data_IF_731539644516
#
_entry.id   IF_731539644516
#
_cell.length_a   1.000
_cell.length_b   1.000
_cell.length_c   1.000
_cell.angle_alpha   90.00
_cell.angle_beta   90.00
_cell.angle_gamma   90.00
#
_symmetry.space_group_name_H-M   'P 1'
#
loop_
_entity.id
_entity.type
_entity.pdbx_description
1 polymer ?
#
# COMPACT_ATOMS: atom_id res chain seq x y z
N UNK A 1 8.51 -28.35 7.74
CA UNK A 1 8.80 -26.84 7.51
C UNK A 1 9.92 -26.67 8.04
N UNK A 2 11.18 -26.08 7.05
CA UNK A 2 12.07 -25.65 7.01
C UNK A 2 11.95 -23.67 8.10
N UNK A 3 12.90 -24.14 8.86
CA UNK A 3 12.78 -22.46 9.47
C UNK A 3 12.69 -21.37 9.26
N UNK A 4 13.41 -21.31 7.80
CA UNK A 4 13.37 -19.87 7.24
C UNK A 4 11.92 -20.12 6.55
N UNK A 5 11.52 -20.78 6.51
CA UNK A 5 9.50 -20.40 5.92
C UNK A 5 8.56 -19.96 6.91
N UNK A 6 9.37 -20.27 8.40
CA UNK A 6 8.43 -19.77 10.01
C UNK A 6 8.73 -18.65 9.87
N UNK A 7 10.55 -17.89 9.97
CA UNK A 7 10.61 -16.53 10.27
C UNK A 7 9.76 -15.46 8.36
N UNK A 8 10.00 -16.27 7.96
CA UNK A 8 9.71 -14.59 6.43
C UNK A 8 7.99 -14.59 6.25
N UNK A 9 7.06 -15.46 6.96
CA UNK A 9 5.84 -15.63 6.87
C UNK A 9 5.51 -14.17 7.80
N UNK A 10 6.19 -14.20 9.29
CA UNK A 10 5.78 -13.35 9.84
C UNK A 10 5.64 -11.72 9.12
N UNK A 11 7.53 -11.87 8.55
CA UNK A 11 7.50 -10.32 8.41
C UNK A 11 6.95 -10.06 6.86
N UNK A 12 6.34 -10.91 6.15
CA UNK A 12 5.75 -10.18 5.28
C UNK A 12 4.56 -9.61 5.67
N UNK A 13 4.13 -10.21 6.45
CA UNK A 13 2.49 -9.82 6.96
C UNK A 13 3.13 -8.79 7.75
N UNK A 14 3.94 -8.36 8.46
CA UNK A 14 3.89 -6.80 9.49
C UNK A 14 4.44 -6.01 8.13
N UNK A 15 5.13 -6.10 7.07
CA UNK A 15 5.30 -5.68 5.97
C UNK A 15 4.55 -5.03 5.28
N UNK A 16 3.28 -6.05 5.16
CA UNK A 16 1.86 -5.63 4.27
C UNK A 16 0.93 -5.17 5.49
N UNK A 17 1.39 -5.13 6.67
CA UNK A 17 0.63 -4.32 7.49
C UNK A 17 0.74 -2.57 7.49
N UNK A 18 2.41 -2.40 7.58
CA UNK A 18 3.17 -0.97 7.33
C UNK A 18 2.94 -0.91 6.11
N UNK A 19 3.04 -1.49 4.98
CA UNK A 19 2.65 -1.00 3.48
C UNK A 19 1.54 -0.57 3.58
N UNK A 20 -0.02 -0.85 4.42
CA UNK A 20 -0.91 -0.73 4.20
C UNK A 20 -1.82 0.86 5.27
N UNK A 21 -0.72 0.73 6.23
CA UNK A 21 -1.03 1.87 7.18
C UNK A 21 -0.29 3.15 6.24
N UNK A 22 0.43 3.03 5.75
CA UNK A 22 1.27 3.98 4.74
C UNK A 22 0.50 4.75 3.42
N UNK A 23 -0.13 3.46 2.65
CA UNK A 23 -1.01 3.82 1.84
C UNK A 23 -2.34 4.78 2.27
N UNK A 24 -3.28 4.05 2.96
CA UNK A 24 -4.18 4.62 3.73
C UNK A 24 -4.10 5.92 4.06
N UNK A 25 -2.93 6.30 4.60
CA UNK A 25 -2.43 7.56 5.60
C UNK A 25 -2.72 8.82 4.22
N UNK A 26 -1.54 8.03 3.20
CA UNK A 26 -1.55 9.01 1.43
C UNK A 26 -2.50 9.23 0.93
N UNK A 27 -3.59 7.85 0.85
CA UNK A 27 -5.19 8.37 0.73
C UNK A 27 -5.71 9.58 1.04
N UNK A 28 -5.85 9.30 2.34
CA UNK A 28 -6.93 10.14 3.09
C UNK A 28 -6.28 11.71 3.08
N UNK A 29 -4.60 11.98 2.76
CA UNK A 29 -3.79 12.79 2.73
C UNK A 29 -4.22 13.42 1.44
N UNK A 30 -4.23 12.95 0.17
CA UNK A 30 -4.60 13.36 -1.11
C UNK A 30 -6.28 13.76 -1.26
N UNK A 31 -7.14 12.96 -0.59
CA UNK A 31 -8.23 13.22 -0.68
C UNK A 31 -8.89 14.45 0.06
N UNK A 32 -8.09 14.89 1.57
CA UNK A 32 -8.20 16.14 2.17
C UNK A 32 -8.13 17.10 1.45
N UNK A 33 -6.80 16.86 0.43
CA UNK A 33 -6.68 18.13 -0.24
C UNK A 33 -7.10 19.08 -1.89
N UNK A 34 -7.68 17.43 -2.68
CA UNK A 34 -8.89 17.69 -3.58
C UNK A 34 -10.09 18.20 -3.04
N UNK A 35 -10.61 17.86 -1.88
CA UNK A 35 -12.14 17.54 -1.02
C UNK A 35 -12.45 17.49 0.28
N UNK A 36 -11.51 19.01 0.77
CA UNK A 36 -11.63 19.49 1.60
C UNK A 36 -12.32 19.88 2.79
N UNK A 37 -13.66 19.42 2.06
CA UNK A 37 -15.53 19.72 2.60
C UNK A 37 -15.51 18.26 3.17
N UNK A 38 -15.66 17.44 2.01
CA UNK A 38 -16.17 16.16 2.12
C UNK A 38 -15.19 14.45 2.18
N UNK A 39 -16.20 13.88 3.41
CA UNK A 39 -15.07 12.63 3.85
C UNK A 39 -14.98 11.89 2.17
N UNK A 40 -13.87 10.94 2.38
CA UNK A 40 -13.74 9.30 1.60
C UNK A 40 -14.91 9.00 1.44
N UNK A 41 -14.62 8.57 0.01
CA UNK A 41 -16.15 7.91 -0.45
C UNK A 41 -16.35 6.48 0.22
N UNK A 42 -17.39 6.30 0.60
CA UNK A 42 -17.53 4.64 1.08
C UNK A 42 -18.02 3.94 0.01
N UNK A 43 -17.32 3.00 -0.07
CA UNK A 43 -17.97 2.43 -1.26
C UNK A 43 -19.66 1.68 -1.09
N UNK A 44 -19.32 1.51 0.25
CA UNK A 44 -20.97 1.29 0.65
C UNK A 44 -22.07 1.74 0.65
N UNK A 45 -21.56 3.12 0.47
CA UNK A 45 -22.52 4.81 0.15
C UNK A 45 -23.79 4.83 -0.75
N UNK A 46 -24.86 3.98 -0.75
CA UNK A 46 -25.20 4.33 -2.19
C UNK A 46 -26.03 5.73 -2.48
N UNK A 47 -25.78 6.90 -1.50
CA UNK A 47 -26.24 8.11 -2.32
C UNK A 47 -25.01 8.55 -3.15
N UNK A 48 -23.93 7.85 -3.16
CA UNK A 48 -22.91 8.73 -4.05
C UNK A 48 -22.89 8.19 -5.25
N UNK A 49 -22.66 8.78 -6.33
CA UNK A 49 -22.57 8.02 -7.50
C UNK A 49 -21.45 6.68 -7.72
N UNK A 50 -21.59 5.99 -8.10
CA UNK A 50 -20.94 4.90 -8.70
C UNK A 50 -19.28 5.28 -9.36
N UNK A 51 -19.51 6.06 -10.20
CA UNK A 51 -18.13 6.98 -10.94
C UNK A 51 -17.25 7.50 -9.88
N UNK A 52 -17.93 8.42 -8.65
CA UNK A 52 -17.12 8.67 -7.93
C UNK A 52 -16.37 8.18 -7.26
N UNK A 53 -17.21 6.25 -6.54
CA UNK A 53 -16.94 5.51 -5.83
C UNK A 53 -15.52 5.00 -6.56
N UNK A 54 -15.68 4.00 -7.70
CA UNK A 54 -14.73 3.98 -8.63
C UNK A 54 -13.55 4.63 -9.00
N UNK A 55 -13.65 5.93 -9.36
CA UNK A 55 -12.47 7.09 -9.18
C UNK A 55 -11.66 6.86 -7.71
N UNK A 56 -12.21 7.44 -6.90
CA UNK A 56 -11.56 7.32 -5.86
C UNK A 56 -11.07 5.54 -5.44
N UNK A 57 -11.58 4.73 -5.39
CA UNK A 57 -11.10 3.62 -5.53
C UNK A 57 -10.06 2.92 -6.39
N UNK A 58 -9.81 3.41 -7.90
CA UNK A 58 -8.46 3.66 -8.58
C UNK A 58 -7.59 4.53 -8.04
N UNK A 59 -7.79 5.16 -7.69
CA UNK A 59 -6.84 5.95 -6.69
C UNK A 59 -6.07 5.61 -5.84
N UNK A 60 -7.15 5.24 -4.69
CA UNK A 60 -6.20 4.08 -3.43
C UNK A 60 -5.47 2.62 -4.07
N UNK A 61 -5.68 2.27 -5.25
CA UNK A 61 -5.09 1.15 -6.04
C UNK A 61 -4.05 1.77 -6.54
N UNK A 62 -3.78 2.85 -7.26
CA UNK A 62 -2.52 3.37 -7.50
C UNK A 62 -1.58 3.86 -6.31
N UNK A 63 -1.88 4.37 -5.33
CA UNK A 63 -1.01 4.62 -4.08
C UNK A 63 -0.59 3.17 -3.49
N UNK A 64 -1.57 2.24 -3.22
CA UNK A 64 -1.15 1.14 -2.68
C UNK A 64 -0.17 0.25 -3.97
N UNK A 65 -0.58 0.76 -4.89
CA UNK A 65 0.59 -0.26 -6.14
C UNK A 65 1.96 0.42 -6.07
N UNK A 66 1.93 2.03 -5.83
CA UNK A 66 3.45 2.84 -5.89
C UNK A 66 3.94 1.94 -4.56
N UNK A 67 3.22 1.94 -3.11
CA UNK A 67 4.08 2.29 -2.38
C UNK A 67 4.64 0.61 -1.64
N UNK A 68 4.32 -0.23 -2.87
CA UNK A 68 4.40 -1.56 -2.88
C UNK A 68 6.01 -1.56 -3.92
N UNK A 69 5.54 -1.06 -4.56
CA UNK A 69 6.88 -1.23 -5.68
C UNK A 69 7.63 -0.51 -5.25
N UNK A 70 7.54 0.77 -3.84
CA UNK A 70 8.83 1.57 -3.59
C UNK A 70 9.47 0.79 -2.52
N UNK A 71 8.47 -0.35 -1.95
CA UNK A 71 9.28 -0.98 -0.92
C UNK A 71 9.29 -2.20 -1.33
N UNK A 72 8.93 -2.89 -2.51
CA UNK A 72 10.13 -3.92 -3.10
C UNK A 72 11.11 -3.80 -3.56
N UNK A 73 11.20 -2.09 -4.38
CA UNK A 73 12.67 -1.68 -5.23
C UNK A 73 13.65 -1.52 -3.91
N UNK A 74 12.95 -1.32 -2.72
CA UNK A 74 13.64 -0.88 -1.40
C UNK A 74 14.16 -1.78 -0.82
N UNK A 75 13.85 -2.74 -0.70
CA UNK A 75 14.12 -4.17 0.21
C UNK A 75 15.22 -4.76 -1.19
N UNK A 76 15.24 -5.22 -2.28
CA UNK A 76 15.99 -5.62 -3.29
C UNK A 76 16.95 -4.59 -3.15
N UNK A 77 17.28 -3.63 -2.64
CA UNK A 77 18.81 -2.56 -2.74
C UNK A 77 19.46 -2.90 -1.49
N UNK A 78 18.28 -2.88 -0.41
CA UNK A 78 19.20 -3.07 0.77
C UNK A 78 19.50 -4.47 0.84
N UNK A 79 19.27 -5.65 0.55
CA UNK A 79 19.71 -7.23 0.55
C UNK A 79 21.12 -6.71 -0.37
N UNK A 80 21.16 -6.18 -1.81
CA UNK A 80 21.93 -6.18 -2.31
C UNK A 80 23.22 -5.61 -1.87
N UNK A 81 22.84 -4.40 -1.47
CA UNK A 81 23.46 -3.79 -0.05
C UNK A 81 24.20 -4.35 0.95
N UNK A 82 23.79 -5.33 1.38
CA UNK A 82 23.88 -5.99 2.31
C UNK A 82 24.82 -7.37 2.43
N UNK A 83 24.47 -7.98 1.15
CA UNK A 83 24.74 -9.39 0.95
C UNK A 83 25.79 -9.31 -0.33
N UNK A 84 25.76 -8.28 -1.00
CA UNK A 84 26.25 -7.87 -2.55
C UNK A 84 26.40 -8.97 -3.35
N UNK A 85 25.16 -9.27 -2.95
CA UNK A 85 24.41 -10.53 -4.21
C UNK A 85 22.81 -10.16 -4.35
N UNK A 86 22.48 -10.35 -6.01
CA UNK A 86 20.94 -9.92 -6.61
C UNK A 86 20.33 -11.35 -5.85
N UNK A 87 18.90 -10.31 -5.44
CA UNK A 87 18.06 -10.99 -4.02
C UNK A 87 16.68 -11.87 -5.81
N UNK A 88 17.52 -12.08 -6.84
CA UNK A 88 17.21 -13.04 -7.95
C UNK A 88 17.53 -14.69 -7.67
#
# INVERSE_FOLDING_TARGET
MTAAKAMYKPLSIASSVVGGLIAGKIFTEIWQRVNPADEEPDPEDLSRSAREVFIAAAVHGLIVGLVRAALARGQAKGFQALTNENPE
#
